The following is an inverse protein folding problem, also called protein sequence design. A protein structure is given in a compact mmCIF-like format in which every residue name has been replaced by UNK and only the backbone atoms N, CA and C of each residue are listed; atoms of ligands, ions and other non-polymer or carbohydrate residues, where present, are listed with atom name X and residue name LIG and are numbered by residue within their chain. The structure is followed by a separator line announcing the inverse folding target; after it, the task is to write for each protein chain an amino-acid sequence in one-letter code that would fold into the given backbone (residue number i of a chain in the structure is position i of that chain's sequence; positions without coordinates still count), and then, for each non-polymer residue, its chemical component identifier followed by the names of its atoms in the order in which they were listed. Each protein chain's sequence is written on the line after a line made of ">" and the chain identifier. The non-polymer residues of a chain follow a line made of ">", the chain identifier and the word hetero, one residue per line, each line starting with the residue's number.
data_IF_087517350472
#
_entry.id   IF_087517350472
#
_cell.length_a   1.000
_cell.length_b   1.000
_cell.length_c   1.000
_cell.angle_alpha   90.00
_cell.angle_beta   90.00
_cell.angle_gamma   90.00
#
_symmetry.space_group_name_H-M   'P 1'
#
loop_
_entity.id
_entity.type
_entity.pdbx_description
1 polymer ?
#
# COMPACT_ATOMS: atom_id res chain seq x y z
N UNK A 1 -19.03 11.25 4.04
CA UNK A 1 -17.87 11.64 3.08
C UNK A 1 -18.11 10.54 1.76
N UNK A 2 -17.82 10.22 0.57
CA UNK A 2 -17.60 9.27 -0.20
C UNK A 2 -15.90 8.70 -0.32
N UNK A 3 -16.12 7.61 -0.25
CA UNK A 3 -14.84 6.50 -0.29
C UNK A 3 -15.03 5.83 -1.77
N UNK A 4 -13.82 5.56 -2.11
CA UNK A 4 -13.33 4.45 -2.84
C UNK A 4 -12.38 3.48 -2.19
N UNK A 5 -12.65 2.11 -2.34
CA UNK A 5 -11.87 1.28 -1.68
C UNK A 5 -11.68 0.41 -2.69
N UNK A 6 -10.25 -0.46 -2.39
CA UNK A 6 -9.89 -1.38 -2.93
C UNK A 6 -8.34 -2.13 -2.45
N UNK A 7 -7.76 -3.06 -2.59
CA UNK A 7 -6.69 -3.85 -2.26
C UNK A 7 -6.04 -4.35 -3.52
N UNK A 8 -5.16 -5.19 -3.13
CA UNK A 8 -4.10 -5.98 -3.95
C UNK A 8 -4.24 -7.94 -3.42
N UNK A 9 -5.14 -8.07 -2.53
CA UNK A 9 -5.58 -9.51 -2.28
C UNK A 9 -6.94 -9.77 -3.29
N UNK A 10 -7.52 -9.13 -3.79
CA UNK A 10 -8.98 -9.87 -4.72
C UNK A 10 -10.34 -9.36 -3.88
N UNK A 11 -11.01 -9.04 -4.60
CA UNK A 11 -13.07 -9.03 -4.18
C UNK A 11 -13.08 -9.44 -3.13
N UNK A 12 -12.88 -10.09 -3.08
CA UNK A 12 -13.73 -11.44 -1.74
C UNK A 12 -12.40 -11.68 -0.51
N UNK A 13 -11.76 -10.92 -0.36
CA UNK A 13 -10.35 -10.85 0.75
C UNK A 13 -11.29 -9.94 1.98
N UNK A 14 -10.83 -11.28 3.22
CA UNK A 14 -11.56 -10.62 4.41
C UNK A 14 -11.18 -9.12 4.92
N UNK A 15 -9.75 -8.75 4.11
CA UNK A 15 -9.09 -7.56 4.96
C UNK A 15 -10.05 -6.14 3.76
N UNK A 16 -10.76 -6.48 2.94
CA UNK A 16 -11.30 -5.47 2.08
C UNK A 16 -12.96 -5.39 2.77
N UNK A 17 -13.45 -6.46 3.18
CA UNK A 17 -14.70 -6.53 3.74
C UNK A 17 -14.56 -5.95 5.21
N UNK A 18 -13.46 -5.89 5.60
CA UNK A 18 -13.07 -5.31 7.47
C UNK A 18 -13.06 -3.16 6.95
N UNK A 19 -12.43 -3.37 5.92
CA UNK A 19 -12.08 -1.99 5.45
C UNK A 19 -13.37 -1.47 5.15
N UNK A 20 -14.23 -1.98 4.63
CA UNK A 20 -15.53 -1.64 4.30
C UNK A 20 -16.17 -1.16 5.54
N UNK A 21 -16.43 -2.46 6.37
CA UNK A 21 -16.99 -2.15 7.06
C UNK A 21 -16.36 -0.47 8.24
N UNK A 22 -15.50 -0.71 8.47
CA UNK A 22 -14.47 0.05 9.28
C UNK A 22 -15.22 1.96 8.41
N UNK A 23 -15.19 1.99 7.27
CA UNK A 23 -15.71 2.75 6.43
C UNK A 23 -17.32 3.72 6.59
N UNK A 24 -18.24 2.49 6.50
CA UNK A 24 -19.52 2.47 6.80
C UNK A 24 -20.27 3.83 7.48
N UNK A 25 -19.79 4.00 8.79
CA UNK A 25 -20.01 4.80 9.92
C UNK A 25 -19.34 6.20 9.64
N UNK A 26 -18.47 6.30 8.31
CA UNK A 26 -17.75 7.37 8.25
C UNK A 26 -18.75 8.82 6.43
N UNK A 27 -18.73 7.29 6.07
CA UNK A 27 -19.65 7.63 4.62
C UNK A 27 -20.45 6.56 3.89
N UNK A 28 -20.30 6.82 2.25
CA UNK A 28 -20.99 6.01 1.66
C UNK A 28 -19.56 5.42 1.15
N UNK A 29 -19.73 4.45 0.44
CA UNK A 29 -18.08 3.16 0.36
C UNK A 29 -18.88 2.65 -1.08
N UNK A 30 -17.73 2.98 -2.07
CA UNK A 30 -17.72 2.18 -3.61
C UNK A 30 -16.51 1.47 -3.92
N UNK A 31 -16.67 -0.10 -3.88
CA UNK A 31 -15.80 -1.02 -3.95
C UNK A 31 -15.45 -1.37 -5.56
N UNK A 32 -14.29 -1.04 -5.94
CA UNK A 32 -13.14 -1.30 -7.07
C UNK A 32 -12.35 -2.13 -6.91
N UNK A 33 -12.47 -3.54 -6.72
CA UNK A 33 -11.39 -4.34 -6.44
C UNK A 33 -10.52 -4.86 -7.42
N UNK A 34 -9.40 -6.00 -7.17
CA UNK A 34 -9.05 -6.85 -8.60
C UNK A 34 -10.08 -8.44 -8.20
N UNK A 35 -10.04 -8.83 -9.30
CA UNK A 35 -10.28 -10.18 -9.76
C UNK A 35 -9.70 -11.52 -8.96
N UNK A 36 -8.12 -10.97 -8.78
CA UNK A 36 -7.70 -12.03 -8.29
C UNK A 36 -6.54 -11.34 -6.89
N UNK A 37 -5.50 -11.91 -6.62
CA UNK A 37 -4.57 -11.45 -5.94
C UNK A 37 -3.31 -11.02 -6.82
N UNK A 38 -2.43 -9.64 -6.59
CA UNK A 38 -1.89 -9.26 -7.16
C UNK A 38 -0.57 -8.97 -6.20
N UNK A 39 -0.27 -9.02 -5.11
CA UNK A 39 0.91 -9.36 -3.91
C UNK A 39 2.00 -9.30 -5.01
N UNK A 40 3.12 -7.87 -4.17
CA UNK A 40 4.43 -7.77 -5.07
C UNK A 40 4.17 -7.39 -6.36
N UNK A 41 3.44 -6.94 -7.01
CA UNK A 41 3.74 -6.63 -8.31
C UNK A 41 4.29 -5.10 -8.69
N UNK A 42 4.32 -4.62 -7.40
CA UNK A 42 4.46 -2.59 -7.52
C UNK A 42 3.64 -1.80 -7.88
N UNK A 43 3.71 -1.20 -8.60
CA UNK A 43 2.89 0.02 -9.07
C UNK A 43 2.26 -0.32 -10.73
N UNK A 44 2.05 -1.48 -10.87
CA UNK A 44 1.62 -1.54 -12.52
C UNK A 44 0.50 -0.85 -13.06
N UNK A 45 0.57 -0.70 -14.09
CA UNK A 45 -0.62 -0.31 -14.79
C UNK A 45 -0.64 -0.75 -16.47
N UNK A 46 -1.92 -1.22 -16.53
CA UNK A 46 -2.01 -1.67 -18.14
C UNK A 46 -2.64 -0.49 -18.76
N UNK A 47 -1.28 -0.24 -20.11
CA UNK A 47 -1.53 1.04 -20.87
C UNK A 47 -1.88 0.66 -22.36
N UNK A 48 -1.79 -0.77 -22.68
CA UNK A 48 -1.94 -1.20 -23.90
C UNK A 48 -2.98 -2.49 -24.28
N UNK A 49 -3.49 -3.14 -23.31
CA UNK A 49 -4.90 -3.75 -23.33
C UNK A 49 -5.83 -3.21 -22.91
N UNK A 50 -6.78 -3.29 -23.74
CA UNK A 50 -8.40 -2.87 -22.82
C UNK A 50 -8.85 -3.82 -21.37
N UNK A 51 -8.76 -2.53 -20.12
CA UNK A 51 -9.16 -3.83 -18.93
C UNK A 51 -10.89 -4.16 -19.14
N UNK A 52 -11.15 -5.28 -18.84
CA UNK A 52 -12.63 -5.81 -18.52
C UNK A 52 -12.92 -5.73 -16.77
N UNK A 53 -14.30 -5.26 -16.93
CA UNK A 53 -14.49 -4.75 -15.61
C UNK A 53 -15.66 -5.60 -15.65
N UNK A 54 -16.30 -6.19 -14.27
CA UNK A 54 -17.12 -6.91 -14.02
C UNK A 54 -18.06 -5.91 -13.09
N UNK A 55 -19.06 -5.85 -12.99
CA UNK A 55 -20.35 -5.67 -12.24
C UNK A 55 -20.66 -6.85 -11.20
N UNK A 56 -20.64 -6.54 -10.16
CA UNK A 56 -21.23 -8.53 -9.59
C UNK A 56 -22.02 -7.66 -8.19
N UNK A 57 -23.01 -8.43 -7.73
CA UNK A 57 -23.45 -8.75 -6.35
C UNK A 57 -22.96 -9.56 -5.81
N UNK A 58 -21.90 -8.74 -4.07
CA UNK A 58 -21.34 -9.34 -3.35
C UNK A 58 -21.47 -8.93 -1.79
N UNK A 59 -21.79 -10.35 -1.25
CA UNK A 59 -22.16 -9.96 0.09
C UNK A 59 -20.53 -9.89 0.68
N UNK A 60 -20.81 -8.96 2.06
CA UNK A 60 -21.94 -7.87 2.05
C UNK A 60 -22.37 -6.64 1.16
N UNK A 61 -21.13 -6.39 0.46
CA UNK A 61 -20.69 -5.16 -0.30
C UNK A 61 -21.89 -4.36 -0.59
N UNK A 62 -22.71 -5.57 -1.62
CA UNK A 62 -23.90 -5.56 -2.43
C UNK A 62 -23.07 -5.06 -4.09
N UNK A 63 -23.36 -4.29 -4.31
CA UNK A 63 -23.13 -4.14 -6.19
C UNK A 63 -21.37 -3.60 -6.05
N UNK A 64 -20.66 -4.92 -6.54
CA UNK A 64 -18.96 -3.51 -7.04
C UNK A 64 -19.09 -4.00 -8.19
N UNK A 65 -17.52 -3.24 -8.14
CA UNK A 65 -16.73 -3.75 -9.77
C UNK A 65 -15.39 -4.56 -9.46
N UNK A 66 -15.54 -5.35 -10.11
CA UNK A 66 -14.02 -6.55 -10.25
C UNK A 66 -13.52 -6.35 -11.53
N UNK A 67 -12.28 -5.23 -11.15
CA UNK A 67 -11.07 -5.37 -12.12
C UNK A 67 -10.30 -6.33 -12.76
N UNK A 68 -10.14 -7.03 -14.10
CA UNK A 68 -9.12 -7.87 -13.76
C UNK A 68 -7.55 -7.13 -14.65
N UNK A 69 -7.29 -6.54 -13.70
CA UNK A 69 -5.68 -5.96 -14.10
C UNK A 69 -5.40 -5.62 -12.37
N UNK A 70 -4.45 -4.22 -12.65
CA UNK A 70 -3.64 -4.02 -10.99
C UNK A 70 -4.86 -3.55 -10.53
N UNK A 71 -4.15 -3.29 -8.77
CA UNK A 71 -4.57 -2.13 -7.73
C UNK A 71 -4.90 -0.84 -8.50
N UNK A 72 -3.37 -0.34 -9.04
CA UNK A 72 -3.16 1.14 -9.72
C UNK A 72 -4.52 1.53 -10.59
N UNK A 73 -5.21 0.15 -11.45
CA UNK A 73 -5.73 -0.02 -12.62
C UNK A 73 -7.22 0.23 -11.97
N UNK A 74 -7.39 -0.81 -10.80
CA UNK A 74 -8.75 -0.50 -10.04
C UNK A 74 -9.01 1.11 -9.85
N UNK A 75 -7.88 1.94 -9.15
CA UNK A 75 -8.04 3.28 -8.99
C UNK A 75 -8.44 4.27 -10.20
N UNK A 76 -7.83 4.12 -11.43
CA UNK A 76 -8.12 4.09 -12.78
C UNK A 76 -9.39 4.10 -12.81
N UNK A 77 -9.83 3.32 -12.79
CA UNK A 77 -11.01 2.49 -13.74
C UNK A 77 -12.33 3.24 -12.28
N UNK A 78 -12.04 3.42 -10.90
CA UNK A 78 -12.94 4.07 -10.00
C UNK A 78 -12.78 4.84 -9.94
N UNK A 79 -11.98 5.91 -10.15
CA UNK A 79 -11.98 7.80 -10.51
C UNK A 79 -12.66 8.07 -11.55
N UNK A 80 -12.04 7.50 -12.57
CA UNK A 80 -12.13 7.74 -13.92
C UNK A 80 -13.79 7.35 -14.70
N UNK A 81 -14.28 6.40 -14.24
CA UNK A 81 -15.22 5.64 -14.97
C UNK A 81 -16.27 5.70 -13.98
N UNK A 82 -16.28 4.68 -12.88
CA UNK A 82 -17.03 4.01 -12.06
C UNK A 82 -17.89 5.19 -11.00
N UNK A 83 -16.92 6.53 -10.70
CA UNK A 83 -17.40 7.96 -9.75
C UNK A 83 -16.91 8.97 -10.88
N UNK A 84 -17.03 8.66 -11.78
CA UNK A 84 -16.44 9.66 -12.56
C UNK A 84 -17.43 11.44 -12.22
N UNK A 85 -18.73 11.19 -12.49
CA UNK A 85 -19.61 12.30 -11.88
C UNK A 85 -19.07 12.66 -10.77
N UNK A 86 -19.08 11.87 -9.77
CA UNK A 86 -19.53 11.96 -8.32
C UNK A 86 -17.93 11.26 -7.15
N UNK A 87 -16.66 12.17 -7.84
CA UNK A 87 -15.39 11.73 -7.30
C UNK A 87 -15.68 11.54 -5.69
N UNK A 88 -14.77 10.69 -5.03
CA UNK A 88 -14.43 10.32 -3.66
C UNK A 88 -14.03 11.60 -3.32
N UNK A 89 -13.95 11.38 -1.89
CA UNK A 89 -13.12 12.27 -0.71
C UNK A 89 -11.96 11.74 -0.90
N UNK A 90 -12.20 10.30 -0.65
CA UNK A 90 -10.66 9.62 -0.26
C UNK A 90 -10.80 8.31 -0.86
N UNK A 91 -9.53 8.13 -1.26
CA UNK A 91 -9.52 6.59 -1.26
C UNK A 91 -8.80 5.75 -0.47
N UNK A 92 -9.13 4.47 -0.02
CA UNK A 92 -8.67 3.51 0.94
C UNK A 92 -8.10 2.29 0.44
N UNK A 93 -6.87 1.98 0.41
CA UNK A 93 -6.35 0.95 -0.04
C UNK A 93 -6.24 -0.07 0.96
N UNK A 94 -6.49 -1.65 1.09
CA UNK A 94 -6.23 -2.44 2.18
C UNK A 94 -7.14 -3.06 2.60
N UNK A 95 -7.39 -3.53 3.88
CA UNK A 95 -6.55 -3.49 4.90
C UNK A 95 -5.58 -4.95 4.32
N UNK A 96 -4.51 -4.99 4.24
CA UNK A 96 -3.28 -5.38 3.38
C UNK A 96 -2.99 -6.33 4.84
N UNK A 97 -3.21 -8.27 4.32
CA UNK A 97 -2.38 -9.33 6.10
C UNK A 97 -0.67 -9.27 5.32
N UNK A 98 -0.12 -8.26 5.95
CA UNK A 98 0.91 -8.13 6.00
C UNK A 98 1.31 -6.68 5.74
N UNK A 99 2.53 -6.48 6.86
CA UNK A 99 2.64 -5.37 6.53
C UNK A 99 3.90 -4.57 5.75
N UNK A 100 3.07 -3.28 5.29
CA UNK A 100 3.99 -2.87 4.15
C UNK A 100 5.00 -1.80 4.54
N UNK A 101 6.49 -1.98 4.67
CA UNK A 101 7.11 -1.13 5.62
C UNK A 101 8.74 -1.28 4.76
N UNK A 102 9.26 0.08 5.41
CA UNK A 102 10.28 0.11 4.18
C UNK A 102 10.26 0.21 2.80
N UNK A 103 11.66 -0.27 2.94
CA UNK A 103 11.26 -0.45 0.70
C UNK A 103 10.45 -1.22 0.09
N UNK A 104 9.87 -2.06 1.30
CA UNK A 104 8.29 -2.79 0.37
C UNK A 104 7.80 -2.36 -0.05
N UNK A 105 7.62 -0.91 0.42
CA UNK A 105 6.90 0.17 -0.05
C UNK A 105 6.38 0.27 -1.87
N UNK A 106 7.79 -0.20 -2.61
CA UNK A 106 8.13 0.12 -3.87
C UNK A 106 7.44 -0.97 -4.62
N UNK A 107 7.26 -2.12 -4.20
CA UNK A 107 6.63 -3.42 -4.30
C UNK A 107 4.91 -3.89 -4.22
N UNK A 108 4.60 -2.96 -3.12
CA UNK A 108 3.42 -2.82 -2.91
C UNK A 108 1.92 -2.74 -3.12
N UNK A 109 1.18 -3.70 -3.98
CA UNK A 109 -0.08 -3.06 -4.38
C UNK A 109 -0.68 -2.51 -3.67
N UNK A 110 -1.01 -3.10 -2.21
CA UNK A 110 -1.75 -1.95 -1.37
C UNK A 110 -1.36 -0.20 -1.60
N UNK A 111 -0.30 0.06 -1.43
CA UNK A 111 0.65 1.40 -1.36
C UNK A 111 0.42 1.76 -3.42
N UNK A 112 0.56 0.98 -4.28
CA UNK A 112 0.58 0.90 -5.11
C UNK A 112 -0.88 1.72 -5.67
N UNK A 113 -1.97 1.47 -5.15
CA UNK A 113 -3.38 1.96 -5.33
C UNK A 113 -3.51 3.23 -4.66
N UNK A 114 -2.88 3.58 -3.15
CA UNK A 114 -3.14 4.64 -2.75
C UNK A 114 -2.12 5.75 -3.12
N UNK A 115 -1.17 5.23 -4.07
CA UNK A 115 -0.05 6.28 -4.69
C UNK A 115 -0.69 6.76 -6.00
N UNK A 116 -1.51 5.77 -6.67
CA UNK A 116 -1.99 6.11 -7.81
C UNK A 116 -3.41 7.07 -7.66
N UNK A 117 -4.52 6.84 -6.80
CA UNK A 117 -5.04 8.27 -6.19
C UNK A 117 -4.30 9.16 -5.63
N UNK A 118 -3.44 9.33 -4.96
CA UNK A 118 -2.58 10.47 -4.44
C UNK A 118 -1.99 11.38 -6.02
N UNK A 119 -1.62 10.85 -6.66
CA UNK A 119 -0.65 11.00 -7.92
C UNK A 119 -2.07 11.77 -9.35
N UNK A 120 -3.14 11.07 -8.72
CA UNK A 120 -4.46 11.50 -9.57
C UNK A 120 -5.72 12.55 -8.73
N UNK A 121 -4.66 12.94 -7.90
CA UNK A 121 -5.18 14.40 -6.97
C UNK A 121 -6.31 14.07 -5.84
N UNK A 122 -6.28 12.46 -5.67
CA UNK A 122 -7.31 12.25 -4.66
C UNK A 122 -6.74 12.11 -3.42
N UNK A 123 -7.00 12.73 -2.04
CA UNK A 123 -6.69 12.11 -0.63
C UNK A 123 -6.37 10.48 -0.18
N UNK A 124 -5.72 9.95 -0.02
CA UNK A 124 -5.52 8.45 -0.09
C UNK A 124 -5.01 7.99 1.12
N UNK A 125 -5.30 7.09 1.42
CA UNK A 125 -4.64 5.81 2.77
C UNK A 125 -4.20 4.36 2.19
N UNK A 126 -3.32 3.66 2.40
CA UNK A 126 -3.03 2.51 2.58
C UNK A 126 -2.62 1.97 3.58
N UNK A 127 -3.49 0.91 3.80
CA UNK A 127 -3.91 0.05 5.16
C UNK A 127 -3.29 -1.12 5.43
N UNK A 128 -2.07 -1.39 6.21
CA UNK A 128 -1.72 -2.82 6.34
C UNK A 128 -1.66 -3.30 7.91
N UNK A 129 -1.47 -4.66 7.94
CA UNK A 129 -1.19 -5.13 9.15
C UNK A 129 -0.30 -6.40 9.28
N UNK A 130 0.63 -6.24 10.59
CA UNK A 130 1.64 -7.27 10.75
C UNK A 130 1.24 -8.18 10.78
N UNK A 131 1.95 -9.70 10.10
CA UNK A 131 1.08 -10.99 10.53
C UNK A 131 2.36 -11.31 11.36
N UNK A 132 1.55 -12.36 12.09
CA UNK A 132 2.07 -13.45 13.07
C UNK A 132 1.50 -14.74 12.76
N UNK A 133 2.14 -15.32 12.91
CA UNK A 133 1.53 -17.06 12.76
C UNK A 133 0.71 -17.33 14.29
N UNK A 134 1.17 -17.09 15.51
CA UNK A 134 0.52 -17.67 16.56
C UNK A 134 -0.61 -16.32 17.08
N UNK A 135 -0.59 -15.17 16.30
CA UNK A 135 -1.79 -14.33 16.41
C UNK A 135 -2.07 -13.99 15.23
N UNK A 136 -3.24 -14.81 14.55
CA UNK A 136 -4.23 -14.72 13.77
C UNK A 136 -5.01 -13.02 13.81
N UNK A 137 -5.29 -12.70 12.56
CA UNK A 137 -5.92 -11.59 12.41
C UNK A 137 -7.27 -11.80 12.73
N UNK A 138 -8.31 -10.47 13.98
CA UNK A 138 -8.96 -10.29 13.93
C UNK A 138 -9.62 -8.97 13.31
N UNK A 139 -10.20 -9.61 12.11
CA UNK A 139 -10.48 -8.39 11.73
C UNK A 139 -11.78 -7.27 12.08
N UNK A 140 -13.00 -7.97 13.02
CA UNK A 140 -13.52 -7.01 13.27
C UNK A 140 -12.85 -5.63 14.79
N UNK A 141 -11.63 -5.64 15.72
CA UNK A 141 -10.78 -4.93 16.08
C UNK A 141 -10.28 -4.60 15.02
N UNK A 142 -9.64 -5.29 14.22
CA UNK A 142 -8.53 -4.51 13.09
C UNK A 142 -10.00 -3.30 11.73
N UNK A 143 -10.73 -3.67 12.12
CA UNK A 143 -11.62 -2.83 11.46
C UNK A 143 -12.14 -1.30 12.57
N UNK A 144 -12.77 -1.52 13.26
CA UNK A 144 -12.90 -0.64 14.81
C UNK A 144 -11.31 0.02 14.63
N UNK A 145 -10.31 -0.50 14.57
CA UNK A 145 -8.99 0.26 14.56
C UNK A 145 -8.64 1.33 13.07
N UNK A 146 -9.04 0.85 12.20
CA UNK A 146 -8.69 1.06 10.83
C UNK A 146 -9.91 1.97 10.61
N UNK A 147 -11.50 2.37 11.09
CA UNK A 147 -11.90 3.85 11.21
C UNK A 147 -11.57 4.70 12.22
N UNK A 148 -11.12 4.46 13.47
CA UNK A 148 -10.28 5.65 14.17
C UNK A 148 -9.24 5.84 13.38
N UNK A 149 -8.12 5.51 12.55
CA UNK A 149 -6.83 6.12 11.88
C UNK A 149 -7.47 6.65 10.82
N UNK A 150 -8.46 6.78 9.98
CA UNK A 150 -8.96 7.27 8.94
C UNK A 150 -9.44 8.29 9.33
N UNK A 151 -10.65 8.10 10.11
CA UNK A 151 -11.16 9.58 10.69
C UNK A 151 -10.07 10.41 11.67
N UNK A 152 -9.02 10.24 11.86
CA UNK A 152 -7.98 10.43 12.75
C UNK A 152 -7.40 11.78 11.52
N UNK A 153 -6.77 10.61 9.98
CA UNK A 153 -6.56 11.18 8.72
C UNK A 153 -6.67 11.77 8.09
N UNK A 154 -8.29 12.04 8.32
CA UNK A 154 -8.99 12.80 7.31
C UNK A 154 -9.20 14.31 8.11
N UNK A 155 -8.43 14.32 9.26
CA UNK A 155 -9.25 15.77 9.75
C UNK A 155 -7.80 16.87 9.03
N UNK A 156 -8.41 17.87 8.92
CA UNK A 156 -7.80 19.32 7.88
C UNK A 156 -6.24 19.48 8.90
N UNK A 157 -5.99 19.10 10.25
CA UNK A 157 -4.51 19.17 10.63
C UNK A 157 -3.26 18.27 10.14
N UNK A 158 -3.82 16.92 9.63
CA UNK A 158 -3.04 15.78 9.04
C UNK A 158 -3.54 15.73 7.85
N UNK A 159 -4.10 17.06 6.89
CA UNK A 159 -4.22 16.45 5.61
C UNK A 159 -2.75 16.70 4.59
N UNK A 160 -2.23 15.89 3.94
CA UNK A 160 -1.44 15.70 3.01
C UNK A 160 -1.00 16.72 1.79
N UNK A 161 -0.18 17.63 1.09
CA UNK A 161 0.11 18.12 0.05
C UNK A 161 -0.58 17.51 -1.20
N UNK A 162 -1.12 17.83 -2.17
CA UNK A 162 -1.52 16.94 -3.27
C UNK A 162 -0.34 15.90 -4.20
N UNK A 163 -0.36 14.81 -4.34
CA UNK A 163 0.69 13.81 -4.89
C UNK A 163 0.81 13.05 -3.87
N UNK A 164 0.44 12.96 -2.37
CA UNK A 164 0.93 12.00 -0.92
C UNK A 164 0.16 11.57 -0.57
N UNK A 165 0.60 10.40 -0.19
CA UNK A 165 -0.72 9.72 0.79
C UNK A 165 0.10 8.67 1.97
N UNK A 166 -1.33 8.57 2.91
CA UNK A 166 -0.60 7.99 4.27
C UNK A 166 -0.44 6.38 4.11
N UNK A 167 0.80 5.96 4.50
CA UNK A 167 1.23 4.42 4.60
C UNK A 167 0.87 4.44 6.14
N UNK A 168 -0.16 3.61 6.79
CA UNK A 168 -0.47 2.92 7.85
C UNK A 168 -0.47 2.06 7.55
N UNK A 169 0.73 0.88 9.25
CA UNK A 169 0.72 -0.22 9.34
C UNK A 169 -0.13 -0.44 11.16
N UNK A 170 -0.44 -1.69 11.38
CA UNK A 170 -0.98 -2.16 12.35
C UNK A 170 -0.12 -3.00 12.99
N UNK A 171 0.26 -2.82 14.41
CA UNK A 171 1.45 -3.92 14.41
C UNK A 171 0.76 -5.41 15.40
N UNK A 172 1.74 -6.10 15.32
CA UNK A 172 1.29 -7.54 16.11
C UNK A 172 0.75 -7.04 17.58
N UNK A 173 -0.70 -7.49 17.64
CA UNK A 173 -1.00 -7.33 19.69
C UNK A 173 -1.42 -8.98 19.77
N UNK A 174 -1.15 -9.40 20.96
CA UNK A 174 -1.22 -10.89 21.47
C UNK A 174 -2.78 -10.91 21.76
N UNK A 175 -4.16 -9.86 21.67
CA UNK A 175 -5.11 -9.76 22.55
C UNK A 175 -5.76 -9.01 21.97
N UNK A 176 -7.27 -8.53 21.83
CA UNK A 176 -8.31 -7.34 21.65
C UNK A 176 -8.16 -6.22 20.63
N UNK A 177 -6.82 -5.10 21.58
CA UNK A 177 -6.58 -3.75 21.84
C UNK A 177 -5.39 -3.42 20.94
N UNK A 178 -5.68 -3.07 19.50
CA UNK A 178 -4.66 -2.07 19.32
C UNK A 178 -4.33 -0.82 19.67
N UNK A 179 -2.86 -0.40 19.96
CA UNK A 179 -2.75 0.77 20.11
C UNK A 179 -3.74 2.32 20.21
N UNK A 180 -4.12 2.81 21.41
CA UNK A 180 -4.97 4.04 20.77
C UNK A 180 -4.34 5.45 20.27
N UNK A 181 -2.69 5.21 19.67
CA UNK A 181 -2.49 6.39 19.48
C UNK A 181 -1.43 5.84 17.99
N UNK A 182 -1.33 7.06 17.55
CA UNK A 182 -0.73 6.71 15.91
C UNK A 182 0.59 7.64 16.48
N UNK A 183 1.59 6.64 15.67
CA UNK A 183 2.70 7.58 16.02
C UNK A 183 3.36 8.01 13.99
N UNK A 184 3.55 8.92 13.89
CA UNK A 184 4.45 9.51 12.46
C UNK A 184 5.77 9.36 12.82
N UNK A 185 5.76 8.42 11.43
CA UNK A 185 7.12 8.30 11.03
C UNK A 185 8.06 8.29 9.94
N UNK A 186 8.69 8.38 9.72
CA UNK A 186 10.27 8.23 8.37
C UNK A 186 9.84 6.88 7.72
N UNK A 187 10.11 6.71 6.60
CA UNK A 187 10.01 5.79 5.61
C UNK A 187 11.29 4.97 5.91
N UNK A 188 11.50 4.04 6.32
CA UNK A 188 12.43 3.09 6.65
C UNK A 188 13.06 2.37 4.82
N UNK A 189 14.61 2.82 4.98
CA UNK A 189 15.28 2.52 3.82
C UNK A 189 16.09 1.36 3.60
N UNK A 190 16.29 0.55 4.69
CA UNK A 190 16.91 -0.40 4.53
C UNK A 190 17.07 -1.96 3.99
N UNK A 191 17.27 -2.68 3.01
CA UNK A 191 16.78 -3.18 2.19
C UNK A 191 16.74 -4.74 3.24
N UNK A 192 15.95 -5.46 2.60
CA UNK A 192 16.04 -6.76 3.12
C UNK A 192 17.15 -7.89 2.96
N UNK A 193 17.63 -8.86 3.84
CA UNK A 193 18.96 -9.50 3.40
C UNK A 193 18.23 -10.71 2.34
N UNK A 194 18.59 -10.54 1.43
CA UNK A 194 17.73 -11.72 0.47
C UNK A 194 18.73 -12.56 0.66
N UNK A 195 18.37 -14.09 0.48
CA UNK A 195 19.27 -15.12 0.10
C UNK A 195 19.28 -16.18 -1.08
N UNK A 196 19.84 -16.39 -1.87
CA UNK A 196 20.13 -17.47 -3.22
C UNK A 196 20.61 -18.68 -2.76
N UNK A 197 19.72 -19.74 -2.79
CA UNK A 197 20.28 -21.28 -2.80
C UNK A 197 19.85 -21.69 -4.73
N UNK A 198 20.90 -22.51 -5.21
CA UNK A 198 20.71 -23.40 -5.89
C UNK A 198 19.73 -24.67 -5.56
N UNK A 199 18.93 -25.02 -6.14
CA UNK A 199 17.74 -26.23 -6.11
C UNK A 199 18.05 -27.20 -6.99
N UNK A 200 18.77 -26.67 -8.05
CA UNK A 200 18.75 -27.72 -9.70
C UNK A 200 20.07 -27.01 -10.32
N UNK A 201 20.97 -27.99 -10.89
CA UNK A 201 21.73 -27.69 -11.74
C UNK A 201 21.61 -28.98 -13.24
N UNK A 202 22.03 -27.74 -14.01
CA UNK A 202 21.73 -28.84 -15.49
C UNK A 202 22.36 -28.24 -16.35
N UNK A 203 23.40 -29.00 -16.86
CA UNK A 203 24.35 -28.30 -17.62
C UNK A 203 25.10 -27.11 -17.20
N UNK A 204 24.73 -25.99 -18.02
CA UNK A 204 25.17 -24.77 -18.08
C UNK A 204 24.22 -23.47 -17.30
N UNK A 205 22.90 -24.20 -16.88
CA UNK A 205 21.74 -23.49 -16.01
C UNK A 205 21.85 -23.87 -14.63
N UNK A 206 21.21 -23.08 -13.36
CA UNK A 206 20.58 -23.35 -12.38
C UNK A 206 19.34 -22.44 -12.20
N UNK A 207 18.48 -23.29 -11.68
CA UNK A 207 16.97 -22.95 -10.86
C UNK A 207 17.62 -22.86 -9.24
N UNK A 208 17.67 -21.42 -9.45
CA UNK A 208 17.83 -20.82 -7.64
C UNK A 208 16.11 -20.61 -7.04
N UNK A 209 16.31 -20.54 -6.09
CA UNK A 209 15.45 -20.18 -4.96
C UNK A 209 15.82 -19.23 -4.19
N UNK A 210 14.87 -18.59 -3.68
CA UNK A 210 15.46 -17.16 -2.54
C UNK A 210 14.42 -17.27 -0.98
N UNK A 211 15.14 -16.58 -0.57
CA UNK A 211 14.57 -16.74 0.86
C UNK A 211 15.06 -15.28 1.25
N UNK A 212 13.84 -14.66 2.18
CA UNK A 212 14.07 -13.39 2.95
C UNK A 212 12.93 -13.52 4.49
N UNK A 213 13.83 -13.93 5.96
CA UNK A 213 13.11 -13.39 6.88
C UNK A 213 12.60 -12.52 6.95
N UNK A 214 11.39 -12.04 7.19
CA UNK A 214 11.08 -10.47 7.33
C UNK A 214 10.82 -10.09 8.97
N UNK A 215 11.49 -10.80 9.45
CA UNK A 215 11.53 -10.61 11.08
C UNK A 215 12.67 -10.19 11.21
N UNK A 216 13.92 -10.43 10.87
CA UNK A 216 15.76 -9.94 10.27
C UNK A 216 15.58 -8.76 9.87
N UNK A 217 14.51 -7.85 9.12
CA UNK A 217 14.64 -7.01 8.32
C UNK A 217 15.69 -5.76 9.59
N UNK A 218 16.26 -5.31 8.65
CA UNK A 218 17.30 -4.17 9.66
C UNK A 218 16.45 -3.08 10.32
N UNK A 219 16.41 -2.71 11.57
CA UNK A 219 15.29 -1.90 12.15
C UNK A 219 16.21 -0.04 12.14
N UNK A 220 15.95 0.60 11.18
CA UNK A 220 16.96 1.74 11.34
C UNK A 220 15.84 2.84 12.11
N UNK A 221 16.30 3.35 13.56
CA UNK A 221 16.11 4.16 14.50
C UNK A 221 14.45 4.81 14.20
N UNK A 222 13.81 4.72 14.64
CA UNK A 222 12.69 5.75 14.62
C UNK A 222 11.50 5.50 13.48
N UNK A 223 11.98 4.73 12.31
CA UNK A 223 11.67 4.26 11.09
C UNK A 223 10.16 3.53 11.14
N UNK A 224 9.76 3.40 10.24
CA UNK A 224 8.13 2.89 10.01
C UNK A 224 8.75 1.47 10.56
N UNK A 225 9.64 0.85 10.40
CA UNK A 225 10.65 -0.66 10.84
C UNK A 225 10.42 -0.80 12.26
N UNK A 226 11.04 0.05 12.62
CA UNK A 226 11.59 0.21 14.03
C UNK A 226 10.19 0.06 14.98
N UNK A 227 9.53 1.17 14.44
CA UNK A 227 8.54 1.87 15.59
C UNK A 227 7.31 0.83 15.31
N UNK A 228 7.31 0.06 14.29
CA UNK A 228 5.96 -1.01 14.24
C UNK A 228 6.32 -2.23 14.83
N UNK A 229 7.89 -2.94 14.69
CA UNK A 229 8.23 -3.78 15.46
C UNK A 229 8.21 -3.69 17.04
N UNK A 230 8.46 -2.03 17.46
CA UNK A 230 8.22 -1.76 18.78
C UNK A 230 6.52 -1.82 19.17
N UNK A 231 5.62 -2.69 18.25
CA UNK A 231 4.23 -2.24 18.74
C UNK A 231 3.41 -1.24 18.76
N UNK A 232 3.79 -0.33 18.03
CA UNK A 232 3.06 1.16 17.49
C UNK A 232 2.36 1.30 16.60
N UNK A 233 1.46 1.54 16.29
CA UNK A 233 0.41 1.89 14.83
C UNK A 233 1.38 3.31 14.07
N UNK A 234 1.45 2.62 13.15
CA UNK A 234 2.49 3.73 12.22
C UNK A 234 1.82 4.59 11.55
N UNK A 235 2.04 5.72 10.78
CA UNK A 235 1.26 6.58 9.36
C UNK A 235 2.49 6.82 9.20
N UNK A 236 3.15 6.63 7.57
CA UNK A 236 4.52 7.39 7.13
C UNK A 236 3.66 7.99 5.87
N UNK A 237 4.20 9.71 6.07
CA UNK A 237 3.80 10.37 4.55
C UNK A 237 4.81 9.83 3.28
N UNK A 238 3.87 9.17 2.72
CA UNK A 238 4.73 9.25 1.18
C UNK A 238 4.45 9.90 0.34
N UNK A 239 5.66 10.73 -0.37
CA UNK A 239 5.65 11.63 -1.71
C UNK A 239 5.16 10.87 -2.86
N UNK A 240 5.30 12.15 -4.12
CA UNK A 240 5.22 12.07 -5.32
C UNK A 240 6.97 11.36 -5.70
N UNK A 241 7.85 11.97 -5.37
CA UNK A 241 9.39 12.18 -5.90
C UNK A 241 10.07 11.27 -5.03
N UNK A 242 11.15 10.71 -5.57
CA UNK A 242 12.49 9.95 -5.12
C UNK A 242 14.15 11.14 -5.75
N UNK A 243 13.55 12.34 -5.82
CA UNK A 243 14.99 13.01 -5.94
C UNK A 243 15.62 13.70 -4.19
N UNK A 244 16.51 13.03 -4.46
CA UNK A 244 17.40 13.25 -3.31
C UNK A 244 17.36 14.82 -3.73
N UNK A 245 16.38 15.32 -2.24
CA UNK A 245 17.12 17.24 -2.21
C UNK A 245 18.18 17.24 -1.67
N UNK A 246 19.23 16.36 -1.39
CA UNK A 246 20.64 17.05 -0.84
C UNK A 246 21.32 16.85 -1.96
N UNK A 247 21.12 16.04 -3.42
CA UNK A 247 22.23 16.14 -4.28
C UNK A 247 22.37 17.74 -4.98
N UNK A 248 24.33 17.71 -4.89
CA UNK A 248 24.47 18.49 -5.39
C UNK A 248 24.44 19.18 -6.61
N UNK A 249 24.23 18.07 -7.20
CA UNK A 249 24.02 18.75 -8.90
C UNK A 249 22.55 18.47 -9.39
N UNK A 250 21.72 18.82 -8.52
CA UNK A 250 20.40 19.33 -8.62
C UNK A 250 20.82 21.05 -9.89
N UNK A 251 20.07 21.11 -11.19
CA UNK A 251 20.16 22.46 -11.96
C UNK A 251 21.41 22.46 -12.34
N UNK A 252 22.95 21.51 -11.92
CA UNK A 252 23.87 21.81 -13.14
C UNK A 252 24.09 21.19 -14.05
N UNK A 253 24.61 22.17 -14.87
CA UNK A 253 24.41 21.82 -16.87
C UNK A 253 26.59 21.38 -16.61
N UNK A 254 26.69 19.93 -17.00
CA UNK A 254 27.85 19.34 -16.87
C UNK A 254 27.71 18.95 -18.24
N UNK A 255 29.18 19.14 -19.67
CA UNK A 255 28.91 18.70 -20.72
C UNK A 255 29.15 17.66 -20.86
N UNK A 256 28.87 16.73 -22.29
CA UNK A 256 29.08 14.74 -21.77
C UNK A 256 30.41 14.74 -22.48
N UNK A 257 31.32 15.73 -23.35
CA UNK A 257 32.76 15.65 -23.60
C UNK A 257 33.46 15.88 -22.42
N UNK A 258 33.32 16.23 -21.20
CA UNK A 258 34.54 16.34 -19.92
C UNK A 258 34.05 14.88 -19.57
N UNK A 259 33.29 13.78 -19.84
CA UNK A 259 33.53 12.38 -19.58
C UNK A 259 34.91 12.29 -20.28
N UNK A 260 36.12 12.08 -20.07
CA UNK A 260 37.16 11.11 -20.60
C UNK A 260 37.11 9.83 -20.17
N UNK A 261 37.47 8.81 -21.19
CA UNK A 261 37.65 7.35 -20.80
C UNK A 261 38.00 7.12 -19.38
N UNK A 262 37.14 6.48 -18.88
CA UNK A 262 38.37 5.72 -17.49
C UNK A 262 39.67 4.87 -18.07
N UNK A 263 40.72 5.85 -17.65
CA UNK A 263 42.11 4.83 -18.16
C UNK A 263 42.02 3.89 -17.21
#
# INVERSE_FOLDING_TARGET
>A
MRFLITNDDGFDAPGLQALWQALLPLGTVEVVAPAVCHSSRGHAVDTKNPIRVERREVEPFGSIRIVHSSPADCIRVGLRHVMADNPPDCVVAGINPGANLGVDLFYSGTAAAAREAALLGVPAIALSRLIHSDFPIDWGALASQAAKAVSLLLRPEYRLPAGHFWNVNFPTIAGERYPDEVMFVPHGTEPHAVQFQVLETCGDSELLGYSAAYRDRPRGAGSDVDELFSRRLTATPVGPSLTSAENAHLHTLVSLGSAASPD
#
